data_IF_888561488441
#
_entry.id   IF_888561488441
#
_cell.length_a   1.000
_cell.length_b   1.000
_cell.length_c   1.000
_cell.angle_alpha   90.00
_cell.angle_beta   90.00
_cell.angle_gamma   90.00
#
_symmetry.space_group_name_H-M   'P 1'
#
loop_
_entity.id
_entity.type
_entity.pdbx_description
1 polymer ?
#
# COMPACT_ATOMS: atom_id res chain seq x y z
N UNK A 1 -1.86 -18.81 -8.98
CA UNK A 1 -2.65 -18.37 -9.37
C UNK A 1 -2.05 -17.14 -10.70
N UNK A 2 -1.37 -17.61 -12.07
CA UNK A 2 -0.76 -16.35 -12.79
C UNK A 2 -1.08 -15.37 -12.57
N UNK A 3 -0.12 -14.37 -12.40
CA UNK A 3 -0.07 -12.80 -12.30
C UNK A 3 0.48 -12.56 -13.95
N UNK A 4 -0.15 -11.64 -13.87
CA UNK A 4 -0.17 -10.93 -15.56
C UNK A 4 0.32 -9.44 -15.14
N UNK A 5 -0.06 -8.74 -14.38
CA UNK A 5 0.54 -7.55 -14.31
C UNK A 5 -0.52 -6.75 -14.31
N UNK A 6 -1.76 -7.45 -14.45
CA UNK A 6 -2.93 -6.14 -15.06
C UNK A 6 -4.08 -6.76 -13.89
N UNK A 7 -3.50 -7.26 -12.69
CA UNK A 7 -4.95 -7.23 -11.52
C UNK A 7 -5.06 -6.07 -11.00
N UNK A 8 -6.72 -5.84 -10.44
CA UNK A 8 -6.88 -4.86 -10.02
C UNK A 8 -7.18 -3.54 -10.92
N UNK A 9 -7.50 -2.68 -10.77
CA UNK A 9 -7.83 -1.05 -11.87
C UNK A 9 -8.53 0.05 -11.21
N UNK A 10 -8.80 0.96 -11.99
CA UNK A 10 -9.13 2.30 -11.26
C UNK A 10 -10.12 2.60 -10.82
N UNK A 11 -10.69 3.03 -9.67
CA UNK A 11 -11.93 2.99 -9.28
C UNK A 11 -12.42 5.07 -9.60
N UNK A 12 -13.59 5.33 -9.43
CA UNK A 12 -14.04 6.93 -9.95
C UNK A 12 -13.67 7.22 -8.04
N UNK A 13 -13.79 8.98 -8.11
CA UNK A 13 -13.13 9.90 -6.67
C UNK A 13 -14.45 9.63 -5.86
N UNK A 14 -15.72 9.63 -6.42
CA UNK A 14 -16.34 9.69 -5.72
C UNK A 14 -16.72 8.25 -4.98
N UNK A 15 -16.29 7.38 -6.11
CA UNK A 15 -16.52 5.59 -4.86
C UNK A 15 -15.26 5.66 -3.85
N UNK A 16 -13.82 6.73 -3.91
CA UNK A 16 -12.13 6.55 -2.94
C UNK A 16 -12.89 7.09 -1.78
N UNK A 17 -13.49 8.50 -2.12
CA UNK A 17 -14.03 9.00 -1.20
C UNK A 17 -14.89 8.18 -0.12
N UNK A 18 -16.19 8.10 -1.01
CA UNK A 18 -16.86 6.97 -0.03
C UNK A 18 -16.06 5.87 0.98
N UNK A 19 -15.67 5.02 0.15
CA UNK A 19 -14.61 4.70 0.77
C UNK A 19 -13.57 4.57 1.72
N UNK A 20 -12.88 5.57 1.84
CA UNK A 20 -12.21 6.63 2.85
C UNK A 20 -12.67 7.20 3.82
N UNK A 21 -14.16 7.41 4.02
CA UNK A 21 -14.91 8.02 5.02
C UNK A 21 -15.50 6.81 5.46
N UNK A 22 -15.57 5.77 5.20
CA UNK A 22 -16.65 4.37 5.83
C UNK A 22 -15.01 3.84 6.51
N UNK A 23 -13.83 4.09 6.18
CA UNK A 23 -12.99 3.56 6.88
C UNK A 23 -12.75 4.24 8.06
N UNK A 24 -12.38 5.26 7.93
CA UNK A 24 -12.37 6.14 9.18
C UNK A 24 -13.54 6.23 10.03
N UNK A 25 -14.17 6.07 9.48
CA UNK A 25 -15.38 5.79 10.90
C UNK A 25 -15.65 5.08 11.61
N UNK A 26 -15.29 3.76 10.92
CA UNK A 26 -15.82 2.67 11.02
C UNK A 26 -15.13 1.32 12.67
N UNK A 27 -14.42 3.09 13.26
CA UNK A 27 -13.52 2.44 14.89
C UNK A 27 -12.67 1.66 14.46
N UNK A 28 -12.02 0.83 13.27
CA UNK A 28 -10.90 0.31 12.90
C UNK A 28 -9.48 0.56 12.70
N UNK A 29 -9.35 2.16 12.46
CA UNK A 29 -8.55 2.44 11.36
C UNK A 29 -8.13 3.85 12.65
N UNK A 30 -7.09 3.53 12.70
CA UNK A 30 -6.13 4.78 13.61
C UNK A 30 -4.86 4.87 12.55
N UNK A 31 -4.31 4.38 11.67
CA UNK A 31 -3.67 4.53 10.51
C UNK A 31 -5.01 4.96 9.46
N UNK A 32 -4.50 5.90 8.51
CA UNK A 32 -5.50 6.54 7.48
C UNK A 32 -4.97 5.99 6.41
N UNK A 33 -3.57 6.21 6.18
CA UNK A 33 -2.81 5.79 4.77
C UNK A 33 -1.40 5.97 5.10
N UNK A 34 -0.79 4.84 3.89
CA UNK A 34 0.77 4.58 4.14
C UNK A 34 1.17 5.42 2.49
N UNK A 35 2.48 6.10 3.25
CA UNK A 35 2.56 6.84 1.89
C UNK A 35 4.15 6.19 1.41
N UNK A 36 4.01 5.47 0.28
CA UNK A 36 5.42 5.52 -0.54
C UNK A 36 6.36 5.98 -1.35
N UNK A 37 7.59 6.44 -1.21
CA UNK A 37 8.12 7.22 -2.26
C UNK A 37 7.66 6.44 -3.93
N UNK A 38 7.41 7.32 -4.79
CA UNK A 38 7.43 7.07 -6.31
C UNK A 38 9.15 5.88 -7.17
N UNK A 39 10.42 6.76 -6.38
CA UNK A 39 10.96 5.89 -6.74
C UNK A 39 11.75 4.77 -5.98
N UNK A 40 11.00 4.62 -4.66
CA UNK A 40 11.06 3.61 -4.17
C UNK A 40 10.42 2.00 -4.80
N UNK A 41 8.98 2.57 -4.77
CA UNK A 41 8.02 1.30 -5.60
C UNK A 41 8.47 1.19 -6.81
N UNK A 42 8.99 2.38 -7.83
CA UNK A 42 9.74 1.75 -9.07
C UNK A 42 10.66 0.38 -8.43
N UNK A 43 11.73 1.09 -8.22
CA UNK A 43 12.79 0.13 -7.80
C UNK A 43 12.33 -1.42 -7.55
N UNK A 44 11.26 -1.63 -6.41
CA UNK A 44 10.77 -2.83 -6.25
C UNK A 44 9.78 -3.52 -7.19
N UNK A 45 9.35 -2.75 -8.29
CA UNK A 45 9.00 -3.21 -9.41
C UNK A 45 9.98 -3.64 -10.74
N UNK A 46 10.97 -3.06 -10.58
CA UNK A 46 12.24 -3.13 -11.33
C UNK A 46 13.21 -4.20 -11.06
N UNK A 47 12.62 -4.90 -10.00
CA UNK A 47 13.42 -6.14 -9.61
C UNK A 47 13.37 -7.60 -10.85
N UNK A 48 14.41 -7.86 -11.08
CA UNK A 48 14.16 -9.26 -11.67
C UNK A 48 13.37 -10.01 -11.59
N UNK A 49 12.00 -10.50 -12.99
CA UNK A 49 11.45 -11.79 -13.09
C UNK A 49 10.06 -10.80 -12.21
N UNK A 50 10.15 -9.59 -11.59
CA UNK A 50 9.03 -8.93 -10.51
C UNK A 50 7.71 -8.58 -11.80
N UNK A 51 6.39 -8.99 -11.65
CA UNK A 51 5.54 -8.88 -12.64
C UNK A 51 4.16 -8.19 -11.57
N UNK A 52 4.55 -7.77 -10.67
CA UNK A 52 3.50 -6.91 -9.91
C UNK A 52 3.78 -6.92 -8.24
N UNK A 53 2.87 -6.51 -7.40
CA UNK A 53 3.28 -6.50 -6.25
C UNK A 53 2.06 -6.81 -5.00
N UNK A 54 2.46 -7.28 -4.32
CA UNK A 54 1.59 -7.20 -3.22
C UNK A 54 1.67 -6.58 -2.07
N UNK A 55 0.81 -6.26 -1.19
CA UNK A 55 0.23 -5.66 -0.06
C UNK A 55 0.13 -6.64 0.99
N UNK A 56 0.58 -6.72 2.02
CA UNK A 56 0.54 -7.36 3.47
C UNK A 56 -0.13 -6.42 4.60
N UNK A 57 -0.91 -6.62 5.59
CA UNK A 57 -1.17 -5.79 6.01
C UNK A 57 -0.50 -6.39 7.49
N UNK A 58 0.45 -5.43 8.23
CA UNK A 58 1.33 -6.17 9.21
C UNK A 58 1.17 -5.55 10.70
N UNK A 59 1.56 -5.80 11.24
CA UNK A 59 1.63 -4.96 12.72
C UNK A 59 3.55 -4.52 13.17
N UNK A 60 3.70 -3.31 13.72
CA UNK A 60 5.29 -3.11 14.06
C UNK A 60 5.55 -3.90 15.35
N UNK A 61 6.60 -3.58 15.92
CA UNK A 61 6.85 -4.02 17.07
C UNK A 61 5.99 -2.90 18.75
N UNK A 62 5.76 -2.35 17.94
CA UNK A 62 4.46 -1.47 18.44
C UNK A 62 2.79 -1.69 18.53
N UNK A 63 2.29 -2.59 17.77
CA UNK A 63 1.63 -2.84 17.83
C UNK A 63 0.39 -2.27 16.68
N UNK A 64 1.51 -0.70 15.76
CA UNK A 64 0.53 -0.27 14.99
C UNK A 64 0.94 -0.98 13.81
N UNK A 65 -0.07 -0.47 13.30
CA UNK A 65 -0.80 -1.20 11.70
C UNK A 65 0.16 -0.45 10.51
N UNK A 66 1.21 -1.54 10.44
CA UNK A 66 1.58 -1.34 8.51
C UNK A 66 1.22 -1.89 7.32
N UNK A 67 1.86 -1.25 6.41
CA UNK A 67 1.51 -1.62 4.96
C UNK A 67 2.59 -2.87 4.30
N UNK A 68 3.56 -3.46 4.30
CA UNK A 68 4.43 -4.11 3.26
C UNK A 68 4.32 -4.96 2.53
N UNK A 69 5.01 -3.92 1.22
CA UNK A 69 4.98 -3.98 -0.36
C UNK A 69 5.70 -5.35 -0.58
N UNK A 70 5.10 -6.19 -1.27
CA UNK A 70 6.67 -7.22 -1.69
C UNK A 70 6.36 -7.59 -3.19
N UNK A 71 7.59 -7.77 -3.92
CA UNK A 71 7.36 -8.13 -5.46
C UNK A 71 6.86 -9.46 -5.60
N UNK A 72 6.38 -9.22 -6.87
CA UNK A 72 5.72 -10.81 -7.04
C UNK A 72 5.80 -11.23 -8.59
N UNK A 73 6.12 -12.61 -8.60
CA UNK A 73 6.89 -13.20 -9.89
C UNK A 73 5.41 -13.34 -10.58
N UNK A 74 5.31 -14.23 -11.71
CA UNK A 74 4.62 -14.49 -13.04
C UNK A 74 4.03 -16.09 -12.29
N UNK A 75 4.34 -16.58 -11.85
CA UNK A 75 4.33 -17.94 -11.24
C UNK A 75 2.73 -17.59 -9.79
N UNK A 76 3.43 -16.37 -9.14
CA UNK A 76 2.47 -15.96 -8.19
C UNK A 76 2.93 -15.81 -6.73
N UNK A 77 4.24 -16.27 -6.72
CA UNK A 77 5.58 -16.51 -5.67
C UNK A 77 5.93 -14.74 -4.82
N UNK A 78 6.08 -15.07 -4.07
CA UNK A 78 6.61 -13.38 -3.48
C UNK A 78 8.00 -13.67 -3.39
N UNK A 79 8.14 -12.75 -3.67
CA UNK A 79 10.32 -12.55 -3.56
C UNK A 79 10.41 -11.89 -2.40
N UNK A 80 10.39 -12.55 -1.92
CA UNK A 80 11.10 -12.64 -0.21
C UNK A 80 12.35 -12.40 0.02
N UNK A 81 13.18 -12.66 -0.98
CA UNK A 81 14.82 -12.50 -0.73
C UNK A 81 15.33 -11.39 -1.24
N UNK A 82 13.92 -10.61 -2.04
CA UNK A 82 14.14 -8.96 -2.51
C UNK A 82 14.17 -8.00 -1.59
N UNK A 83 14.07 -6.80 -2.40
CA UNK A 83 13.43 -5.78 -1.91
C UNK A 83 12.34 -5.75 -1.19
N UNK A 84 11.96 -5.45 0.10
CA UNK A 84 10.72 -5.48 0.96
C UNK A 84 10.42 -3.88 1.21
N UNK A 85 9.23 -3.48 1.13
CA UNK A 85 9.16 -1.69 1.50
C UNK A 85 8.28 -1.88 3.31
N UNK A 86 8.83 -1.24 3.74
CA UNK A 86 7.49 -1.11 5.46
C UNK A 86 7.42 0.46 5.44
N UNK A 87 8.49 1.50 4.79
CA UNK A 87 8.87 2.65 5.19
C UNK A 87 7.97 3.73 4.68
N UNK A 88 6.64 3.34 4.88
CA UNK A 88 5.65 4.16 4.61
C UNK A 88 5.38 5.26 5.67
N UNK A 89 5.49 6.41 5.57
CA UNK A 89 5.21 7.96 5.99
C UNK A 89 3.81 7.61 6.73
N UNK A 90 3.41 7.30 8.02
CA UNK A 90 1.86 6.57 8.50
C UNK A 90 1.18 8.09 8.93
N UNK A 91 0.15 8.68 8.60
CA UNK A 91 -0.84 9.85 8.86
C UNK A 91 -1.99 9.55 9.82
N UNK A 92 -2.00 9.26 10.85
CA UNK A 92 -0.90 10.60 11.45
C UNK A 92 0.36 9.99 12.21
N UNK A 93 1.65 10.87 12.57
CA UNK A 93 1.56 12.13 12.29
C UNK A 93 1.55 13.15 11.43
N UNK A 94 2.23 12.36 9.93
CA UNK A 94 3.26 12.85 8.64
C UNK A 94 1.98 12.72 7.55
N UNK A 95 0.57 13.84 8.43
CA UNK A 95 -0.26 13.98 7.05
C UNK A 95 0.10 14.91 5.82
N UNK A 96 -0.90 15.02 4.78
CA UNK A 96 -0.40 15.82 3.61
C UNK A 96 -0.26 17.41 3.97
N UNK A 97 0.61 18.48 3.80
CA UNK A 97 0.63 19.03 3.99
C UNK A 97 -0.50 20.06 3.63
N UNK A 98 -1.69 19.43 2.28
CA UNK A 98 -2.68 20.27 2.07
C UNK A 98 -3.74 18.96 2.70
N UNK A 99 -4.73 19.52 3.31
CA UNK A 99 -6.36 18.24 3.58
C UNK A 99 -6.50 17.71 2.13
N UNK A 100 -6.24 16.53 2.10
CA UNK A 100 -6.15 15.50 1.22
C UNK A 100 -8.22 15.43 1.66
N UNK A 101 -9.02 15.50 1.10
CA UNK A 101 -10.06 15.23 1.00
C UNK A 101 -10.27 13.06 1.08
N UNK A 102 -9.02 12.92 0.41
CA UNK A 102 -9.48 10.79 1.40
C UNK A 102 -8.55 10.97 2.28
N UNK A 103 -7.88 11.87 3.74
CA UNK A 103 -7.30 12.22 4.55
C UNK A 103 -8.50 12.11 5.27
N UNK A 104 -9.33 13.15 5.32
CA UNK A 104 -10.37 14.15 5.89
C UNK A 104 -10.11 15.25 5.85
#
# INVERSE_FOLDING_TARGET
MKVTGKEGGPIDRNQAKRWTAKYRTSGRGKTNSHLFGAETVRNLLEQEGCVGMRIYYALDDNGEQQLLLVGTDAEGNDMTEGLILDLASPCPPDCSVNKSELAG
#
